data_IF_034625823236
#
_entry.id   IF_034625823236
#
_cell.length_a   1.000
_cell.length_b   1.000
_cell.length_c   1.000
_cell.angle_alpha   90.00
_cell.angle_beta   90.00
_cell.angle_gamma   90.00
#
_symmetry.space_group_name_H-M   'P 1'
#
loop_
_entity.id
_entity.type
_entity.pdbx_description
1 polymer ?
#
# COMPACT_ATOMS: atom_id res chain seq x y z
N UNK A 1 8.47 -21.13 -19.69
CA UNK A 1 8.69 -19.99 -18.90
C UNK A 1 7.48 -19.20 -17.79
N UNK A 2 8.19 -19.74 -16.60
CA UNK A 2 7.15 -19.00 -15.08
C UNK A 2 6.53 -17.92 -15.48
N UNK A 3 5.21 -17.94 -15.27
CA UNK A 3 4.32 -16.02 -15.38
C UNK A 3 4.34 -15.41 -13.96
N UNK A 4 4.83 -14.46 -14.26
CA UNK A 4 4.77 -13.65 -13.48
C UNK A 4 3.87 -13.91 -12.04
N UNK A 5 4.32 -13.53 -11.23
CA UNK A 5 3.36 -14.18 -9.81
C UNK A 5 2.23 -13.65 -9.55
N UNK A 6 2.34 -12.14 -9.85
CA UNK A 6 0.62 -11.51 -10.09
C UNK A 6 -0.46 -11.71 -11.08
N UNK A 7 0.21 -12.37 -12.48
CA UNK A 7 -0.45 -13.10 -13.61
C UNK A 7 -1.52 -14.49 -12.68
N UNK A 8 -0.36 -15.26 -12.28
CA UNK A 8 -0.48 -16.76 -11.87
C UNK A 8 -2.09 -16.40 -10.68
N UNK A 9 -1.72 -15.05 -9.62
CA UNK A 9 -2.78 -14.90 -8.53
C UNK A 9 -3.89 -14.46 -9.51
N UNK A 10 -3.82 -13.71 -10.71
CA UNK A 10 -5.36 -13.12 -11.26
C UNK A 10 -5.84 -13.76 -11.37
N UNK A 11 -5.30 -15.60 -12.49
CA UNK A 11 -5.52 -16.27 -12.90
C UNK A 11 -6.46 -17.55 -11.87
N UNK A 12 -5.56 -17.56 -10.66
CA UNK A 12 -6.06 -18.54 -9.78
C UNK A 12 -7.82 -18.14 -8.99
N UNK A 13 -7.59 -16.65 -9.06
CA UNK A 13 -8.83 -16.21 -8.32
C UNK A 13 -10.06 -16.11 -9.36
N UNK A 14 -9.66 -15.50 -10.79
CA UNK A 14 -10.57 -15.76 -12.27
C UNK A 14 -11.17 -17.11 -12.44
N UNK A 15 -10.12 -18.28 -12.21
CA UNK A 15 -10.62 -19.73 -11.84
C UNK A 15 -11.87 -19.91 -10.69
N UNK A 16 -11.54 -19.59 -9.37
CA UNK A 16 -12.48 -19.61 -8.48
C UNK A 16 -13.33 -18.94 -8.23
N UNK A 17 -13.71 -17.74 -9.30
CA UNK A 17 -14.73 -16.69 -9.47
C UNK A 17 -15.58 -17.81 -10.30
N UNK A 18 -14.50 -17.93 -11.14
CA UNK A 18 -15.45 -18.92 -12.42
C UNK A 18 -16.13 -19.94 -12.30
N UNK A 19 -15.35 -20.38 -11.08
CA UNK A 19 -16.06 -22.01 -10.76
C UNK A 19 -17.32 -21.41 -9.42
N UNK A 20 -17.88 -20.29 -9.29
CA UNK A 20 -19.08 -20.41 -8.69
C UNK A 20 -18.97 -19.16 -7.18
N UNK A 21 -17.48 -19.45 -6.96
CA UNK A 21 -17.25 -18.91 -5.64
C UNK A 21 -17.85 -17.26 -5.69
N UNK A 22 -18.80 -16.77 -4.79
CA UNK A 22 -18.75 -15.05 -4.44
C UNK A 22 -17.38 -14.34 -4.49
N UNK A 23 -17.40 -13.37 -4.67
CA UNK A 23 -16.50 -12.65 -4.89
C UNK A 23 -16.20 -12.03 -3.18
N UNK A 24 -16.79 -12.61 -2.33
CA UNK A 24 -16.36 -12.39 -0.81
C UNK A 24 -15.51 -13.46 -0.57
N UNK A 25 -15.97 -14.92 -0.55
CA UNK A 25 -15.42 -16.09 -0.58
C UNK A 25 -13.71 -15.77 -1.29
N UNK A 26 -13.67 -15.64 -2.67
CA UNK A 26 -12.40 -15.55 -3.41
C UNK A 26 -11.58 -14.86 -2.57
N UNK A 27 -12.08 -13.19 -1.90
CA UNK A 27 -10.68 -12.33 -1.28
C UNK A 27 -10.69 -13.38 0.36
N UNK A 28 -11.63 -14.27 0.63
CA UNK A 28 -11.15 -14.68 2.26
C UNK A 28 -10.16 -15.38 2.18
N UNK A 29 -9.69 -16.35 1.05
CA UNK A 29 -8.95 -17.72 0.69
C UNK A 29 -7.49 -16.70 0.10
N UNK A 30 -7.36 -15.42 0.01
CA UNK A 30 -5.81 -15.27 -0.61
C UNK A 30 -5.73 -13.52 -0.38
N UNK A 31 -6.63 -12.92 0.80
CA UNK A 31 -6.26 -11.55 1.60
C UNK A 31 -6.33 -10.34 0.92
N UNK A 32 -7.09 -10.02 -0.48
CA UNK A 32 -6.97 -9.27 -1.13
C UNK A 32 -8.66 -8.59 -1.41
N UNK A 33 -9.07 -7.24 -1.74
CA UNK A 33 -10.03 -6.75 -2.19
C UNK A 33 -11.13 -7.25 -2.86
N UNK A 34 -12.00 -6.99 -2.51
CA UNK A 34 -13.34 -7.18 -3.33
C UNK A 34 -13.42 -6.46 -4.58
N UNK A 35 -13.40 -5.40 -4.83
CA UNK A 35 -13.18 -4.84 -5.74
C UNK A 35 -11.95 -4.92 -6.64
N UNK A 36 -10.62 -5.74 -6.37
CA UNK A 36 -10.06 -6.11 -7.25
C UNK A 36 -10.53 -7.72 -8.29
N UNK A 37 -11.70 -8.24 -7.42
CA UNK A 37 -11.55 -9.52 -7.47
C UNK A 37 -13.10 -9.46 -8.96
N UNK A 38 -14.05 -8.67 -8.33
CA UNK A 38 -14.36 -7.65 -9.47
C UNK A 38 -14.01 -7.31 -10.59
N UNK A 39 -13.13 -6.67 -10.77
CA UNK A 39 -12.13 -6.38 -11.73
C UNK A 39 -11.82 -6.86 -12.87
N UNK A 40 -10.65 -8.27 -11.93
CA UNK A 40 -10.16 -9.25 -12.93
C UNK A 40 -11.02 -9.63 -13.13
N UNK A 41 -12.24 -10.84 -12.76
CA UNK A 41 -13.15 -11.49 -13.15
C UNK A 41 -13.57 -10.44 -14.01
N UNK A 42 -14.57 -9.49 -14.18
CA UNK A 42 -14.54 -8.84 -15.37
C UNK A 42 -14.06 -8.77 -16.66
N UNK A 43 -13.08 -8.36 -16.05
CA UNK A 43 -12.12 -8.39 -17.32
C UNK A 43 -11.75 -10.11 -17.74
N UNK A 44 -11.87 -10.99 -17.24
CA UNK A 44 -11.68 -12.65 -17.63
C UNK A 44 -12.93 -12.21 -18.70
N UNK A 45 -14.10 -12.16 -18.11
CA UNK A 45 -15.43 -12.73 -18.89
C UNK A 45 -15.28 -11.47 -20.04
N UNK A 46 -15.29 -10.65 -20.02
CA UNK A 46 -15.03 -9.32 -21.06
C UNK A 46 -13.65 -9.45 -22.37
N UNK A 47 -12.84 -10.24 -22.32
CA UNK A 47 -11.49 -10.06 -22.68
C UNK A 47 -10.48 -11.59 -23.27
N UNK A 48 -10.85 -12.57 -22.93
CA UNK A 48 -10.86 -13.80 -22.32
C UNK A 48 -9.34 -14.10 -20.91
N UNK A 49 -8.96 -12.99 -20.95
CA UNK A 49 -7.91 -12.78 -20.15
C UNK A 49 -7.44 -11.92 -18.92
N UNK A 50 -7.11 -12.70 -17.96
CA UNK A 50 -6.68 -12.15 -16.64
C UNK A 50 -5.16 -10.81 -16.74
N UNK A 51 -4.56 -10.90 -17.43
CA UNK A 51 -3.34 -10.28 -17.97
C UNK A 51 -3.85 -9.00 -17.55
N UNK A 52 -2.58 -7.76 -17.32
CA UNK A 52 -2.64 -6.89 -17.91
C UNK A 52 -3.01 -6.24 -18.52
N UNK A 53 -3.70 -5.30 -19.25
CA UNK A 53 -3.69 -4.92 -20.30
C UNK A 53 -2.10 -4.08 -20.69
N UNK A 54 -1.65 -4.67 -22.39
CA UNK A 54 -0.58 -3.79 -22.40
C UNK A 54 -0.67 -2.36 -22.00
N UNK A 55 0.43 -2.37 -21.53
CA UNK A 55 0.60 -0.52 -20.74
C UNK A 55 0.80 -0.14 -22.33
N UNK A 56 -0.20 1.20 -22.49
CA UNK A 56 -0.38 1.71 -23.34
C UNK A 56 0.48 2.55 -24.02
N UNK A 57 0.57 1.99 -25.72
CA UNK A 57 1.13 3.52 -26.35
C UNK A 57 1.31 4.63 -26.05
N UNK A 58 2.27 5.27 -26.29
CA UNK A 58 2.48 6.92 -25.90
C UNK A 58 0.87 7.17 -25.93
N UNK A 59 0.33 7.68 -24.76
CA UNK A 59 -0.91 8.78 -24.68
C UNK A 59 -0.41 10.33 -24.21
N UNK A 60 1.11 10.37 -23.96
CA UNK A 60 1.61 12.00 -23.59
C UNK A 60 2.81 12.44 -23.90
N UNK A 61 3.33 11.86 -25.19
CA UNK A 61 4.29 12.72 -25.66
C UNK A 61 3.56 13.50 -26.73
N UNK A 62 2.45 13.56 -27.27
CA UNK A 62 1.90 14.47 -27.92
C UNK A 62 1.76 15.78 -27.27
N UNK A 63 1.14 15.69 -26.22
CA UNK A 63 1.10 16.95 -25.22
C UNK A 63 2.33 17.16 -25.19
N UNK A 64 3.26 16.82 -24.83
CA UNK A 64 4.86 16.87 -24.06
C UNK A 64 5.57 17.65 -25.35
N UNK A 65 5.40 17.16 -26.13
CA UNK A 65 6.31 17.87 -27.69
C UNK A 65 4.98 19.29 -27.99
N UNK A 66 3.82 19.36 -27.53
CA UNK A 66 3.79 20.26 -28.23
C UNK A 66 3.43 21.37 -27.32
N UNK A 67 4.24 20.91 -25.96
CA UNK A 67 4.91 22.03 -25.23
C UNK A 67 6.72 22.32 -24.97
N UNK A 68 7.36 21.59 -26.44
CA UNK A 68 8.44 21.16 -25.83
C UNK A 68 9.31 22.92 -25.90
N UNK A 69 8.85 23.44 -26.87
CA UNK A 69 9.53 24.91 -26.58
C UNK A 69 9.39 25.48 -24.93
N UNK A 70 8.21 25.49 -24.60
CA UNK A 70 8.08 26.15 -23.01
C UNK A 70 8.87 25.22 -22.21
N UNK A 71 9.28 23.55 -22.38
CA UNK A 71 10.28 22.97 -21.50
C UNK A 71 11.02 23.39 -22.08
N UNK A 72 11.59 23.39 -22.89
CA UNK A 72 12.94 23.52 -23.24
C UNK A 72 13.64 24.98 -22.60
N UNK A 73 13.06 25.85 -22.74
CA UNK A 73 13.03 27.25 -21.90
C UNK A 73 12.64 27.44 -20.30
N UNK A 74 12.13 26.26 -19.88
CA UNK A 74 11.85 25.75 -18.70
C UNK A 74 13.01 26.35 -17.44
N UNK A 75 13.15 27.35 -16.60
CA UNK A 75 14.09 27.70 -15.38
C UNK A 75 14.50 26.47 -15.00
N UNK A 76 14.08 25.68 -14.40
CA UNK A 76 14.26 24.20 -13.90
C UNK A 76 15.17 23.45 -14.87
N UNK A 77 14.38 23.16 -16.42
CA UNK A 77 15.31 22.41 -16.99
C UNK A 77 16.68 22.68 -17.72
N UNK A 78 16.66 24.10 -18.30
CA UNK A 78 17.98 24.74 -18.65
C UNK A 78 18.59 24.82 -17.24
N UNK A 79 18.68 24.53 -16.10
CA UNK A 79 19.53 24.52 -15.37
C UNK A 79 20.08 22.88 -14.91
N UNK A 80 19.16 21.97 -14.98
CA UNK A 80 19.40 20.30 -15.54
C UNK A 80 20.41 19.95 -16.68
N UNK A 81 20.41 20.88 -17.66
CA UNK A 81 20.94 20.61 -19.26
C UNK A 81 22.47 21.04 -19.06
N UNK A 82 22.46 22.37 -18.13
CA UNK A 82 23.97 22.84 -17.60
C UNK A 82 24.38 22.17 -17.09
N UNK A 83 24.46 21.57 -15.84
CA UNK A 83 25.02 20.92 -15.31
C UNK A 83 25.17 19.27 -15.69
N UNK A 84 24.18 19.13 -16.72
CA UNK A 84 24.64 17.95 -17.70
C UNK A 84 25.68 17.92 -18.42
N UNK A 85 25.80 19.01 -18.94
CA UNK A 85 27.23 19.65 -19.83
C UNK A 85 28.16 19.79 -19.03
N UNK A 86 28.21 20.30 -18.07
CA UNK A 86 29.45 20.75 -17.33
C UNK A 86 29.89 19.63 -16.43
N UNK A 87 29.08 18.65 -15.78
CA UNK A 87 29.55 17.30 -14.26
C UNK A 87 29.14 15.84 -14.87
N UNK A 88 28.62 15.91 -16.23
CA UNK A 88 27.97 14.59 -16.61
C UNK A 88 27.10 13.78 -15.61
N UNK A 89 26.90 12.76 -16.12
CA UNK A 89 25.80 12.01 -15.98
C UNK A 89 26.08 11.85 -14.27
N UNK A 90 27.43 11.61 -13.39
CA UNK A 90 28.07 11.76 -12.35
C UNK A 90 27.68 12.94 -11.39
N UNK A 91 27.68 14.14 -12.53
CA UNK A 91 27.02 15.37 -11.69
C UNK A 91 25.29 15.80 -10.93
N UNK A 92 24.93 14.79 -11.94
CA UNK A 92 23.67 14.73 -12.23
C UNK A 92 22.99 13.36 -10.26
N UNK A 93 23.38 12.24 -10.63
CA UNK A 93 23.44 11.47 -9.98
C UNK A 93 23.48 11.30 -7.76
N UNK A 94 24.25 13.30 -7.74
CA UNK A 94 24.63 13.16 -6.63
C UNK A 94 23.96 14.85 -6.84
N UNK A 95 22.24 15.11 -5.72
CA UNK A 95 21.72 15.88 -5.81
C UNK A 95 22.25 17.24 -4.84
N UNK A 96 23.50 17.55 -5.58
CA UNK A 96 24.96 18.49 -4.37
C UNK A 96 23.36 19.86 -3.91
N UNK A 97 22.45 20.28 -4.59
CA UNK A 97 21.53 21.40 -4.30
C UNK A 97 20.78 20.94 -3.20
N UNK A 98 20.64 19.38 -2.69
CA UNK A 98 20.32 19.74 -1.49
C UNK A 98 21.38 19.18 -0.24
N UNK A 99 21.29 19.94 0.75
CA UNK A 99 21.76 19.89 2.56
C UNK A 99 21.96 18.71 2.69
N UNK A 100 22.89 17.77 3.10
CA UNK A 100 23.29 16.91 3.52
C UNK A 100 21.67 16.29 4.05
N UNK A 101 21.26 14.90 3.85
CA UNK A 101 20.22 14.65 4.59
C UNK A 101 20.26 14.62 6.17
N UNK A 102 18.85 14.48 6.74
CA UNK A 102 18.91 14.83 7.94
C UNK A 102 19.60 13.56 8.90
N UNK A 103 20.49 14.03 9.98
CA UNK A 103 21.46 13.44 10.31
C UNK A 103 20.93 11.75 10.61
N UNK A 104 21.74 11.22 11.14
CA UNK A 104 20.96 9.22 11.43
C UNK A 104 20.66 9.69 12.92
N UNK A 105 19.33 8.82 12.97
CA UNK A 105 18.24 8.92 14.75
C UNK A 105 19.70 8.22 14.96
N UNK A 106 19.85 8.37 16.87
CA UNK A 106 20.53 7.75 17.50
C UNK A 106 19.99 6.29 17.76
N UNK A 107 21.14 5.11 18.00
CA UNK A 107 20.64 3.96 18.21
C UNK A 107 19.89 3.65 18.71
N UNK A 108 19.81 4.00 20.29
CA UNK A 108 18.27 4.33 21.05
C UNK A 108 17.02 4.11 20.24
N UNK A 109 17.18 5.68 19.56
CA UNK A 109 15.79 5.62 18.53
C UNK A 109 15.29 4.45 17.86
N UNK A 110 16.45 4.31 17.19
CA UNK A 110 16.29 3.12 16.50
C UNK A 110 15.85 1.68 16.97
N UNK A 111 16.66 1.26 18.04
CA UNK A 111 15.99 0.24 18.86
C UNK A 111 14.52 0.17 19.66
N UNK A 112 14.56 1.59 20.25
CA UNK A 112 13.18 1.88 20.24
C UNK A 112 12.07 1.60 19.23
N UNK A 113 11.90 2.30 18.53
CA UNK A 113 11.46 1.77 16.80
C UNK A 113 11.16 0.33 16.26
N UNK A 114 12.51 -0.26 16.54
CA UNK A 114 12.60 -1.64 16.34
C UNK A 114 11.81 -2.85 16.92
N UNK A 115 12.03 -2.80 18.20
CA UNK A 115 10.98 -2.58 19.83
C UNK A 115 9.42 -2.63 19.41
N UNK A 116 8.96 -1.95 19.04
CA UNK A 116 7.69 -1.43 19.04
C UNK A 116 6.96 -1.70 17.39
N UNK A 117 7.85 -1.70 16.45
CA UNK A 117 7.52 -2.52 15.01
C UNK A 117 7.28 -4.07 15.14
N UNK A 118 8.56 -4.91 16.47
CA UNK A 118 8.04 -5.71 16.69
C UNK A 118 6.91 -6.64 17.30
N UNK A 119 6.32 -5.58 18.66
CA UNK A 119 5.39 -5.76 19.32
C UNK A 119 3.90 -5.97 18.23
N UNK A 120 4.09 -4.50 17.87
CA UNK A 120 2.52 -4.41 16.82
C UNK A 120 2.66 -5.81 15.70
N UNK A 121 4.01 -6.53 15.55
CA UNK A 121 4.05 -7.41 14.28
C UNK A 121 3.42 -8.66 15.37
N UNK A 122 4.04 -8.79 16.15
CA UNK A 122 3.44 -10.45 16.92
C UNK A 122 1.93 -10.10 17.50
N UNK A 123 1.61 -8.80 17.27
CA UNK A 123 0.18 -9.17 18.02
C UNK A 123 -0.78 -8.94 16.93
N UNK A 124 -0.35 -9.16 15.46
CA UNK A 124 -1.16 -8.84 14.41
C UNK A 124 -0.97 -10.69 14.11
N UNK A 125 0.30 -11.20 14.40
CA UNK A 125 0.25 -12.75 14.43
C UNK A 125 -0.09 -13.59 14.98
N UNK A 126 -0.62 -13.44 16.25
CA UNK A 126 -1.32 -14.12 17.34
C UNK A 126 -2.80 -14.50 16.84
N UNK A 127 -3.16 -13.40 16.38
CA UNK A 127 -4.72 -13.35 16.22
C UNK A 127 -5.41 -12.79 16.83
N UNK A 128 -5.28 -12.39 18.26
CA UNK A 128 -5.61 -11.14 18.70
C UNK A 128 -6.55 -10.55 18.26
N UNK A 129 -8.16 -10.82 18.62
CA UNK A 129 -9.25 -9.98 18.30
C UNK A 129 -8.90 -8.57 18.66
N UNK A 130 -8.48 -7.27 17.79
CA UNK A 130 -8.75 -6.06 18.43
C UNK A 130 -9.57 -5.72 19.24
N UNK A 131 -8.99 -5.80 20.95
CA UNK A 131 -9.40 -5.21 22.06
C UNK A 131 -9.50 -3.83 22.17
N UNK A 132 -10.28 -2.72 21.99
CA UNK A 132 -10.34 -1.49 21.90
C UNK A 132 -9.79 -0.85 23.45
N UNK A 133 -8.53 -0.90 23.48
CA UNK A 133 -7.72 -0.66 24.82
C UNK A 133 -6.57 -0.01 24.93
N UNK A 134 -5.98 0.67 22.99
CA UNK A 134 -4.96 1.06 22.60
C UNK A 134 -4.77 2.32 23.43
N UNK A 135 -6.17 2.95 23.19
CA UNK A 135 -5.91 3.86 24.01
C UNK A 135 -5.98 4.25 25.64
N UNK A 136 -6.28 3.37 26.17
CA UNK A 136 -5.87 2.90 27.49
C UNK A 136 -4.00 2.89 28.42
N UNK A 137 -3.19 2.50 27.62
CA UNK A 137 -1.80 2.25 27.34
C UNK A 137 -0.96 3.58 27.22
N UNK A 138 -1.58 4.42 26.60
CA UNK A 138 -0.77 5.82 26.53
C UNK A 138 -1.15 6.76 27.41
N UNK A 139 -1.75 6.52 29.06
CA UNK A 139 -1.27 7.70 30.20
C UNK A 139 -2.60 8.76 30.16
N UNK A 140 -2.98 8.59 29.04
CA UNK A 140 -3.92 10.14 28.67
C UNK A 140 -5.10 9.64 29.36
N UNK A 141 -5.69 10.07 30.93
CA UNK A 141 -6.90 10.13 30.81
C UNK A 141 -8.21 10.17 30.08
N UNK A 142 -8.99 9.47 30.44
CA UNK A 142 -10.18 9.31 29.31
C UNK A 142 -11.34 10.22 29.90
N UNK A 143 -10.54 11.22 29.33
CA UNK A 143 -12.35 12.20 29.30
C UNK A 143 -13.48 12.01 28.91
N UNK A 144 -14.00 11.13 29.52
CA UNK A 144 -15.48 11.01 29.13
C UNK A 144 -16.22 10.67 30.81
N UNK A 145 -16.75 11.24 31.12
CA UNK A 145 -17.60 10.43 32.42
C UNK A 145 -18.71 9.75 31.49
N UNK A 146 -19.06 8.59 32.49
CA UNK A 146 -20.35 7.88 31.46
C UNK A 146 -21.67 9.03 32.28
N UNK A 147 -22.49 9.27 31.31
CA UNK A 147 -24.02 9.92 31.80
C UNK A 147 -24.53 8.45 32.21
N UNK A 148 -25.14 8.31 33.30
CA UNK A 148 -26.07 7.65 34.04
C UNK A 148 -26.68 6.82 32.83
N UNK A 149 -26.42 5.04 33.76
CA UNK A 149 -27.62 4.29 33.61
C UNK A 149 -27.60 3.17 32.18
N UNK A 150 -26.88 2.14 32.53
CA UNK A 150 -27.25 1.07 31.99
C UNK A 150 -25.74 0.52 32.51
N UNK A 151 -26.18 -1.67 33.24
CA UNK A 151 -25.18 -2.07 33.34
C UNK A 151 -25.07 -2.89 31.76
N UNK A 152 -23.98 -3.03 31.32
CA UNK A 152 -23.85 -4.71 30.48
C UNK A 152 -23.61 -5.83 31.00
N UNK A 153 -25.43 -6.43 31.64
CA UNK A 153 -25.23 -7.71 31.23
C UNK A 153 -23.99 -8.59 30.73
N UNK A 154 -23.68 -9.15 31.31
CA UNK A 154 -22.68 -10.29 30.50
C UNK A 154 -23.51 -11.25 30.18
N UNK A 155 -24.09 -11.39 28.77
CA UNK A 155 -24.12 -12.77 27.91
C UNK A 155 -23.27 -14.04 28.13
N UNK A 156 -24.37 -15.04 28.82
CA UNK A 156 -23.07 -16.45 29.13
C UNK A 156 -22.75 -17.07 27.94
N UNK A 157 -22.03 -17.91 28.12
CA UNK A 157 -20.87 -18.91 27.54
C UNK A 157 -21.64 -19.77 28.32
N UNK A 158 -22.70 -20.96 28.57
CA UNK A 158 -22.47 -22.17 28.70
C UNK A 158 -21.89 -22.91 27.74
N UNK A 159 -21.15 -24.33 28.23
CA UNK A 159 -20.32 -25.13 27.56
C UNK A 159 -21.00 -26.88 27.69
N UNK A 160 -21.67 -27.43 26.88
CA UNK A 160 -22.22 -28.84 26.71
C UNK A 160 -21.11 -29.52 26.54
N UNK A 161 -21.57 -30.70 27.51
CA UNK A 161 -20.81 -32.18 27.64
C UNK A 161 -21.95 -32.87 27.32
#
# INVERSE_FOLDING_TARGET
>A
MPTTLSVDLRQRVASVVSAGAAGRQATGCFGWSRASSSRWSQQKRRLGRVAPKPLGGDQRSRHIEAHAELIQHSPPLWRWQQRYGEEGVEGLLRDKARAPGKPPHSTDTVAEMLALTYSIGLAVRTGGKRSPCWRAAAGRRCRSRPSSGSSPRCCGSGVPR
#
